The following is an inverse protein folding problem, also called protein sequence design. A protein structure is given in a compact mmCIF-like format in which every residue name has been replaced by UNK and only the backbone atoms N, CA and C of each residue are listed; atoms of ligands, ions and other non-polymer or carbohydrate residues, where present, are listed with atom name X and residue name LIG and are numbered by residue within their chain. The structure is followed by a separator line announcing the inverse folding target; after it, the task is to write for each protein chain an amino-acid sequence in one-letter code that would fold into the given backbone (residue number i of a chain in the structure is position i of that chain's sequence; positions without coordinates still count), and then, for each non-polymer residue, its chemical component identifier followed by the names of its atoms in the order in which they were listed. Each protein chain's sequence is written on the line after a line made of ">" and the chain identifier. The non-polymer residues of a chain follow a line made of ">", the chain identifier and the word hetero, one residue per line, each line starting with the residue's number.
data_IF_679878651791
#
_entry.id   IF_679878651791
#
_cell.length_a   1.000
_cell.length_b   1.000
_cell.length_c   1.000
_cell.angle_alpha   90.00
_cell.angle_beta   90.00
_cell.angle_gamma   90.00
#
_symmetry.space_group_name_H-M   'P 1'
#
loop_
_entity.id
_entity.type
_entity.pdbx_description
1 polymer ?
#
# COMPACT_ATOMS: atom_id res chain seq x y z
N UNK A 1 13.93 2.14 -13.54
CA UNK A 1 14.16 1.72 -12.17
C UNK A 1 15.47 1.65 -11.67
N UNK A 2 16.55 0.68 -11.74
CA UNK A 2 17.46 0.49 -10.80
C UNK A 2 17.92 1.46 -10.61
N UNK A 3 18.87 2.23 -11.89
CA UNK A 3 19.45 3.40 -11.62
C UNK A 3 18.85 4.63 -10.93
N UNK A 4 17.45 5.03 -10.97
CA UNK A 4 16.90 5.70 -10.30
C UNK A 4 17.06 5.88 -8.96
N UNK A 5 16.70 4.29 -8.09
CA UNK A 5 16.71 3.68 -6.83
C UNK A 5 18.24 4.25 -6.49
N UNK A 6 19.30 3.88 -7.16
CA UNK A 6 21.29 4.22 -7.10
C UNK A 6 21.46 5.80 -6.93
N UNK A 7 20.50 6.77 -7.56
CA UNK A 7 20.23 7.99 -7.41
C UNK A 7 21.39 8.62 -8.25
N UNK A 8 21.35 7.73 -9.93
CA UNK A 8 22.26 7.76 -10.86
C UNK A 8 21.25 8.98 -11.90
N UNK A 9 21.05 10.31 -10.94
CA UNK A 9 20.70 11.22 -12.02
C UNK A 9 21.70 12.06 -11.67
N UNK A 10 22.05 13.26 -13.38
CA UNK A 10 22.34 14.33 -13.36
C UNK A 10 21.86 15.56 -12.60
N UNK A 11 22.59 16.36 -12.91
CA UNK A 11 22.26 17.72 -11.89
C UNK A 11 20.59 18.43 -13.26
N UNK A 12 21.08 18.09 -13.89
CA UNK A 12 19.88 18.50 -14.85
C UNK A 12 18.72 17.81 -14.67
N UNK A 13 18.74 16.59 -13.79
CA UNK A 13 17.07 15.87 -13.73
C UNK A 13 17.43 14.59 -15.12
N UNK A 14 18.58 14.57 -16.31
CA UNK A 14 18.89 13.54 -17.02
C UNK A 14 19.54 12.02 -16.78
N UNK A 15 18.71 11.39 -17.33
CA UNK A 15 19.37 10.03 -16.56
C UNK A 15 19.95 9.04 -18.32
N UNK A 16 21.40 8.45 -18.03
CA UNK A 16 21.83 7.83 -19.30
C UNK A 16 21.56 6.24 -18.97
N UNK A 17 20.93 5.93 -19.69
CA UNK A 17 20.69 4.32 -20.07
C UNK A 17 21.85 3.27 -20.98
N UNK A 18 22.15 2.53 -20.71
CA UNK A 18 23.17 1.77 -21.41
C UNK A 18 22.27 0.30 -21.86
N UNK A 19 21.77 -0.23 -22.84
CA UNK A 19 21.38 -1.58 -22.86
C UNK A 19 21.83 -1.81 -24.22
N UNK A 20 21.77 -3.35 -24.11
CA UNK A 20 22.31 -3.71 -25.73
C UNK A 20 23.21 -3.12 -26.41
N UNK A 21 24.27 -2.70 -26.03
CA UNK A 21 25.57 -1.63 -26.49
C UNK A 21 24.69 -0.83 -27.12
N UNK A 22 23.80 0.08 -27.07
CA UNK A 22 23.25 1.53 -27.06
C UNK A 22 23.51 2.47 -25.65
N UNK A 23 23.46 3.30 -26.05
CA UNK A 23 23.59 4.30 -25.15
C UNK A 23 22.41 5.70 -25.44
N UNK A 24 21.61 5.54 -24.47
CA UNK A 24 20.12 6.61 -24.45
C UNK A 24 20.17 7.75 -22.91
N UNK A 25 20.24 9.01 -23.88
CA UNK A 25 19.88 9.64 -22.43
C UNK A 25 18.46 10.26 -22.44
N UNK A 26 18.05 10.18 -21.18
CA UNK A 26 16.66 10.50 -21.11
C UNK A 26 17.07 11.99 -20.04
N UNK A 27 15.69 12.65 -21.00
CA UNK A 27 15.51 14.24 -20.41
C UNK A 27 14.90 13.68 -18.82
N UNK A 28 14.58 15.18 -18.31
CA UNK A 28 14.16 15.22 -17.02
C UNK A 28 13.02 14.98 -16.79
N UNK A 29 12.15 14.87 -17.82
CA UNK A 29 10.82 14.86 -18.09
C UNK A 29 10.69 13.82 -18.02
N UNK A 30 11.03 12.83 -19.10
CA UNK A 30 10.76 11.42 -19.16
C UNK A 30 11.46 10.12 -18.05
N UNK A 31 12.60 10.99 -17.15
CA UNK A 31 12.85 10.15 -16.19
C UNK A 31 11.64 10.65 -14.43
N UNK A 32 11.31 11.86 -14.85
CA UNK A 32 9.74 12.15 -13.80
C UNK A 32 8.44 11.45 -14.64
N UNK A 33 8.17 11.33 -15.60
CA UNK A 33 7.11 10.67 -16.36
C UNK A 33 7.32 9.29 -15.80
N UNK A 34 8.41 8.31 -16.06
CA UNK A 34 8.57 7.27 -15.67
C UNK A 34 8.69 6.86 -14.53
N UNK A 35 9.12 7.61 -13.79
CA UNK A 35 8.94 7.30 -12.42
C UNK A 35 7.95 7.73 -11.51
N UNK A 36 6.80 8.10 -12.07
CA UNK A 36 5.44 8.33 -11.71
C UNK A 36 4.60 7.17 -12.32
N UNK A 37 4.92 6.83 -13.53
CA UNK A 37 4.35 5.60 -14.23
C UNK A 37 4.38 4.29 -13.58
N UNK A 38 6.11 4.02 -12.98
CA UNK A 38 6.42 3.08 -12.59
C UNK A 38 5.89 2.64 -10.89
N UNK A 39 5.42 3.60 -9.99
CA UNK A 39 5.34 4.14 -8.49
C UNK A 39 3.46 3.39 -8.89
N UNK A 40 2.75 3.99 -9.66
CA UNK A 40 1.47 3.90 -9.88
C UNK A 40 0.97 2.23 -10.45
N UNK A 41 1.98 2.11 -11.74
CA UNK A 41 1.91 0.45 -11.92
C UNK A 41 2.32 -0.25 -10.87
N UNK A 42 3.39 -0.14 -10.08
CA UNK A 42 3.52 -0.91 -8.92
C UNK A 42 2.91 -1.35 -7.87
N UNK A 43 1.97 -0.18 -7.38
CA UNK A 43 1.10 -0.12 -7.03
C UNK A 43 -0.20 -0.71 -7.11
N UNK A 44 -0.69 -0.72 -8.36
CA UNK A 44 -1.47 -1.45 -9.07
C UNK A 44 -1.81 -2.81 -8.96
N UNK A 45 0.03 -3.42 -9.82
CA UNK A 45 0.29 -4.75 -9.90
C UNK A 45 0.45 -5.60 -8.87
N UNK A 46 0.86 -4.98 -8.01
CA UNK A 46 2.35 -5.74 -7.29
C UNK A 46 1.07 -6.38 -5.42
N UNK A 47 1.38 -7.67 -5.72
CA UNK A 47 0.64 -8.59 -4.30
C UNK A 47 1.75 -9.62 -4.30
N UNK A 48 1.69 -10.60 -3.42
CA UNK A 48 2.16 -11.68 -2.97
C UNK A 48 2.97 -12.91 -4.73
N UNK A 49 1.94 -12.86 -4.87
CA UNK A 49 2.42 -13.77 -6.08
C UNK A 49 3.27 -13.19 -7.25
N UNK A 50 3.41 -11.81 -7.07
CA UNK A 50 4.58 -10.76 -7.63
C UNK A 50 5.70 -10.91 -7.25
N UNK A 51 6.00 -10.91 -5.87
CA UNK A 51 6.74 -11.13 -4.81
C UNK A 51 7.13 -12.54 -4.70
N UNK A 52 6.65 -13.42 -5.21
CA UNK A 52 7.57 -14.82 -5.25
C UNK A 52 7.57 -15.30 -6.20
N UNK A 53 7.42 -14.55 -7.91
CA UNK A 53 8.16 -15.05 -8.77
C UNK A 53 8.87 -14.13 -8.83
N UNK A 54 9.40 -12.89 -8.59
CA UNK A 54 10.08 -11.73 -8.65
C UNK A 54 10.84 -11.31 -7.54
N UNK A 55 10.93 -12.53 -6.51
CA UNK A 55 11.94 -12.48 -5.49
C UNK A 55 13.31 -11.61 -5.70
N UNK A 56 12.93 -10.47 -4.76
CA UNK A 56 14.26 -9.44 -4.83
C UNK A 56 14.40 -8.85 -5.76
N UNK A 57 13.00 -8.44 -6.22
CA UNK A 57 12.77 -6.90 -7.29
C UNK A 57 13.53 -5.99 -6.82
N UNK A 58 13.92 -5.22 -7.36
CA UNK A 58 14.16 -5.15 -9.25
C UNK A 58 15.39 -5.44 -9.53
N UNK A 59 16.17 -6.58 -8.73
CA UNK A 59 17.42 -7.34 -8.91
C UNK A 59 16.91 -9.06 -8.66
N UNK A 60 16.18 -9.37 -9.96
CA UNK A 60 15.50 -10.72 -10.14
C UNK A 60 16.56 -11.70 -10.25
N UNK A 61 16.72 -12.81 -9.29
CA UNK A 61 17.66 -13.88 -9.61
C UNK A 61 16.87 -14.94 -10.46
N UNK A 62 17.38 -14.75 -12.13
CA UNK A 62 16.76 -15.21 -12.75
C UNK A 62 16.32 -16.80 -13.20
N UNK A 63 17.60 -17.41 -12.17
CA UNK A 63 17.58 -18.84 -12.17
C UNK A 63 16.91 -19.88 -11.08
N UNK A 64 15.92 -19.42 -10.51
CA UNK A 64 14.79 -20.37 -10.12
C UNK A 64 13.93 -21.05 -11.24
N UNK A 65 14.31 -22.07 -10.93
CA UNK A 65 13.81 -23.39 -11.69
C UNK A 65 12.08 -23.73 -11.30
N UNK A 66 10.76 -23.04 -12.50
CA UNK A 66 9.68 -23.61 -11.76
C UNK A 66 9.33 -24.91 -11.52
N UNK A 67 9.65 -25.95 -12.47
CA UNK A 67 9.47 -27.47 -12.23
C UNK A 67 9.86 -27.32 -10.25
N UNK A 68 11.02 -27.19 -9.73
CA UNK A 68 11.29 -27.02 -8.03
C UNK A 68 10.02 -25.96 -7.29
N UNK A 69 9.77 -24.67 -7.98
CA UNK A 69 9.11 -23.74 -7.05
C UNK A 69 7.84 -23.69 -7.65
N UNK A 70 7.08 -24.91 -7.96
CA UNK A 70 5.99 -24.59 -8.61
C UNK A 70 4.86 -24.41 -7.94
N UNK A 71 4.79 -24.41 -6.42
CA UNK A 71 4.03 -23.59 -5.50
C UNK A 71 3.86 -22.40 -5.54
N UNK A 72 5.41 -21.46 -5.83
CA UNK A 72 5.40 -19.97 -5.84
C UNK A 72 4.56 -19.85 -7.70
N UNK A 73 4.51 -20.55 -8.70
CA UNK A 73 3.75 -20.00 -10.08
C UNK A 73 2.12 -19.88 -10.21
N UNK A 74 1.42 -20.62 -9.00
CA UNK A 74 0.29 -20.93 -9.24
C UNK A 74 -0.63 -19.43 -8.66
N UNK A 75 -1.30 -18.79 -9.84
CA UNK A 75 -1.88 -17.39 -9.67
C UNK A 75 -3.18 -18.07 -9.37
N UNK A 76 -4.20 -17.43 -8.50
CA UNK A 76 -3.74 -15.69 -7.72
C UNK A 76 -2.57 -16.00 -6.71
N UNK A 77 -2.43 -17.29 -5.86
CA UNK A 77 -1.88 -17.04 -4.79
C UNK A 77 -2.50 -16.55 -3.83
N UNK A 78 -2.01 -16.53 -2.63
CA UNK A 78 -3.26 -16.25 -1.60
C UNK A 78 -3.26 -14.53 -1.15
N UNK A 79 -3.09 -13.69 -2.51
CA UNK A 79 -3.38 -12.39 -2.18
C UNK A 79 -2.61 -11.53 -1.28
N UNK A 80 -2.11 -11.87 -0.15
CA UNK A 80 -1.02 -11.18 0.21
C UNK A 80 -0.87 -10.01 -0.23
N UNK A 81 -0.95 -8.72 0.57
CA UNK A 81 -0.30 -7.51 0.09
C UNK A 81 1.21 -7.29 -0.18
N UNK A 82 1.61 -6.50 -0.39
CA UNK A 82 2.94 -6.47 -0.53
C UNK A 82 3.74 -6.25 -0.02
N UNK A 83 4.61 -6.57 0.45
CA UNK A 83 5.73 -6.43 1.85
C UNK A 83 6.63 -6.10 1.48
N UNK A 84 7.11 -5.79 0.53
CA UNK A 84 8.60 -4.79 -0.24
C UNK A 84 8.40 -3.60 -0.90
N UNK A 85 7.35 -3.54 -1.38
CA UNK A 85 6.89 -2.84 -2.90
C UNK A 85 6.80 -1.47 -2.49
N UNK A 86 5.80 -1.24 -1.33
CA UNK A 86 5.44 0.31 -1.27
C UNK A 86 7.04 0.91 -0.72
N UNK A 87 7.61 0.53 0.06
CA UNK A 87 9.95 0.94 0.78
C UNK A 87 9.85 1.26 -0.68
N UNK A 88 9.79 0.20 -1.84
CA UNK A 88 10.65 0.84 -3.08
C UNK A 88 9.88 2.33 -4.06
N UNK A 89 8.47 2.09 -4.25
CA UNK A 89 7.72 2.99 -4.34
C UNK A 89 7.94 4.31 -3.79
N UNK A 90 8.19 4.42 -2.37
CA UNK A 90 8.65 5.44 -1.48
C UNK A 90 10.03 5.85 -1.82
N UNK A 91 11.35 5.14 -2.41
CA UNK A 91 11.87 5.66 -2.71
C UNK A 91 12.25 6.34 -4.03
N UNK A 92 11.48 5.82 -5.10
CA UNK A 92 11.02 6.35 -6.08
C UNK A 92 10.51 7.58 -5.72
N UNK A 93 9.79 8.07 -5.14
CA UNK A 93 8.66 8.91 -4.89
C UNK A 93 9.80 9.72 -4.27
N UNK A 94 10.80 9.55 -3.57
CA UNK A 94 12.51 10.21 -2.87
C UNK A 94 13.36 11.38 -4.09
N UNK A 95 12.80 10.11 -5.13
CA UNK A 95 13.72 10.77 -6.30
C UNK A 95 13.22 11.83 -6.63
N UNK A 96 11.90 11.84 -7.20
CA UNK A 96 10.83 13.19 -7.78
C UNK A 96 11.19 14.35 -6.93
N UNK A 97 11.66 14.35 -5.51
CA UNK A 97 12.34 15.70 -4.96
C UNK A 97 13.36 16.50 -5.49
N UNK A 98 14.27 15.70 -6.53
CA UNK A 98 15.16 16.18 -7.11
C UNK A 98 14.54 17.79 -7.86
N UNK A 99 15.52 18.91 -7.92
CA UNK A 99 14.40 20.03 -8.24
C UNK A 99 14.18 20.22 -10.06
N UNK A 100 15.68 19.73 -10.97
CA UNK A 100 14.96 19.31 -11.90
C UNK A 100 14.08 18.53 -13.01
N UNK A 101 13.24 17.15 -11.53
CA UNK A 101 12.24 16.52 -11.76
C UNK A 101 11.08 16.94 -11.13
N UNK A 102 10.91 17.57 -10.28
CA UNK A 102 9.74 18.10 -9.31
C UNK A 102 9.44 19.37 -10.04
N UNK A 103 9.88 20.00 -10.85
CA UNK A 103 9.26 21.38 -12.08
C UNK A 103 9.01 20.64 -13.10
N UNK A 104 9.06 19.27 -13.49
CA UNK A 104 8.70 18.56 -14.54
C UNK A 104 6.77 18.30 -14.66
N UNK A 105 6.97 17.78 -13.35
CA UNK A 105 5.08 17.09 -13.17
C UNK A 105 5.10 17.01 -11.56
N UNK A 106 3.32 17.22 -11.92
CA UNK A 106 3.00 17.28 -10.26
C UNK A 106 3.37 16.15 -9.08
N UNK A 107 3.99 16.56 -8.41
CA UNK A 107 3.89 15.05 -7.35
C UNK A 107 2.90 14.65 -7.16
N UNK A 108 2.99 12.85 -6.68
CA UNK A 108 2.09 12.14 -6.50
C UNK A 108 1.68 12.31 -5.13
N UNK A 109 0.11 12.20 -4.27
CA UNK A 109 0.17 12.72 -2.96
C UNK A 109 0.57 11.64 -2.13
N UNK A 110 1.22 11.14 -2.50
CA UNK A 110 1.11 9.74 -1.66
C UNK A 110 2.73 9.81 -0.84
N UNK A 111 2.93 9.26 0.38
CA UNK A 111 3.92 9.76 1.03
C UNK A 111 4.39 11.32 1.58
N UNK A 112 3.16 11.66 1.95
CA UNK A 112 3.53 13.19 2.35
C UNK A 112 3.97 13.47 0.43
N UNK A 113 3.38 13.69 -0.08
CA UNK A 113 4.18 14.34 -1.40
C UNK A 113 5.40 13.90 -1.97
N UNK A 114 5.47 12.34 -1.67
CA UNK A 114 6.96 11.93 -2.44
C UNK A 114 8.07 12.50 -1.48
N UNK A 115 7.76 13.12 -0.05
CA UNK A 115 9.10 13.53 0.86
C UNK A 115 9.05 12.65 1.77
N UNK A 116 8.54 11.81 2.09
CA UNK A 116 8.69 10.54 3.25
C UNK A 116 9.27 9.23 2.43
N UNK A 117 10.03 8.67 3.26
CA UNK A 117 10.61 7.57 2.90
C UNK A 117 9.84 6.37 4.26
N UNK A 118 9.48 4.92 3.71
CA UNK A 118 8.98 3.96 4.58
C UNK A 118 10.12 3.26 4.55
N UNK A 119 10.61 2.44 5.67
CA UNK A 119 11.72 1.45 5.86
C UNK A 119 10.70 0.08 5.18
N UNK A 120 11.78 -0.71 4.86
CA UNK A 120 11.56 -1.94 4.26
C UNK A 120 11.18 -2.67 5.58
N UNK A 121 11.76 -2.50 6.45
CA UNK A 121 11.79 -3.24 8.03
C UNK A 121 10.17 -2.89 8.31
N UNK A 122 9.73 -2.14 8.11
CA UNK A 122 8.40 -1.19 8.75
C UNK A 122 7.27 -1.75 7.45
N UNK A 123 7.95 -2.05 6.63
CA UNK A 123 6.72 -1.90 5.67
C UNK A 123 6.37 -3.50 5.53
N UNK A 124 7.48 -4.70 6.13
CA UNK A 124 7.51 -6.06 6.10
C UNK A 124 6.88 -6.22 7.42
N UNK A 125 6.92 -5.82 8.46
CA UNK A 125 6.36 -5.84 10.20
C UNK A 125 5.06 -5.35 9.76
N UNK A 126 4.88 -4.28 9.25
CA UNK A 126 3.01 -3.75 8.69
C UNK A 126 2.19 -4.52 8.24
N UNK A 127 2.66 -5.25 6.92
CA UNK A 127 2.59 -6.49 6.28
C UNK A 127 1.97 -7.71 7.14
N UNK A 128 3.04 -7.86 8.29
CA UNK A 128 2.65 -9.20 8.86
C UNK A 128 1.74 -8.89 9.90
N UNK A 129 1.99 -8.00 10.36
CA UNK A 129 0.51 -8.02 11.59
C UNK A 129 -0.69 -7.34 11.02
N UNK A 130 -0.87 -6.91 9.54
CA UNK A 130 -2.10 -6.94 9.06
C UNK A 130 -2.45 -8.05 9.01
N UNK A 131 -1.70 -9.23 8.08
CA UNK A 131 -1.93 -10.41 7.46
C UNK A 131 -2.57 -11.28 8.81
N UNK A 132 -1.57 -11.28 9.66
CA UNK A 132 -2.40 -12.13 11.08
C UNK A 132 -3.72 -12.20 11.59
N UNK A 133 -3.80 -10.70 11.59
CA UNK A 133 -5.29 -10.18 12.00
C UNK A 133 -6.16 -10.86 10.70
N UNK A 134 -5.84 -10.64 9.69
CA UNK A 134 -7.03 -10.69 8.59
C UNK A 134 -6.93 -11.99 7.98
N UNK A 135 -6.01 -12.82 8.39
CA UNK A 135 -6.50 -14.39 8.16
C UNK A 135 -6.39 -15.19 9.26
N UNK A 136 -7.30 -14.24 10.73
CA UNK A 136 -7.70 -14.94 11.88
C UNK A 136 -6.31 -15.47 12.47
N UNK A 137 -5.49 -15.41 12.26
CA UNK A 137 -4.29 -16.46 13.06
C UNK A 137 -4.10 -15.55 14.55
N UNK A 138 -4.88 -14.83 14.84
CA UNK A 138 -4.83 -14.43 16.09
C UNK A 138 -6.16 -15.29 17.49
N UNK A 139 -6.25 -15.75 18.34
CA UNK A 139 -7.00 -16.13 18.78
C UNK A 139 -8.36 -14.85 19.20
N UNK A 140 -9.21 -15.14 18.37
CA UNK A 140 -10.91 -14.71 17.82
C UNK A 140 -10.95 -13.87 19.35
N UNK A 141 -11.14 -14.25 20.34
CA UNK A 141 -11.48 -13.58 21.66
C UNK A 141 -11.21 -12.83 22.01
N UNK A 142 -10.08 -11.91 21.81
CA UNK A 142 -9.78 -10.81 22.70
C UNK A 142 -9.51 -9.29 21.03
N UNK A 143 -10.72 -8.79 21.53
CA UNK A 143 -10.83 -7.58 20.28
C UNK A 143 -9.66 -6.36 20.82
N UNK A 144 -8.94 -6.44 22.05
CA UNK A 144 -7.90 -5.27 22.82
C UNK A 144 -6.94 -5.99 21.63
N UNK A 145 -6.97 -6.98 21.96
CA UNK A 145 -4.98 -7.75 21.11
C UNK A 145 -5.09 -7.39 19.63
N UNK A 146 -6.47 -7.67 19.23
CA UNK A 146 -6.78 -7.29 17.45
C UNK A 146 -6.45 -5.89 17.53
N UNK A 147 -6.92 -5.38 18.47
CA UNK A 147 -6.45 -3.38 17.92
C UNK A 147 -5.38 -3.26 18.08
N UNK A 148 -4.64 -3.85 18.95
CA UNK A 148 -3.04 -3.39 19.07
C UNK A 148 -2.26 -3.77 18.49
N UNK A 149 -2.69 -5.31 18.12
CA UNK A 149 -1.75 -5.09 16.67
C UNK A 149 -1.54 -4.69 15.07
N UNK A 150 -3.11 -4.09 14.99
CA UNK A 150 -3.55 -3.15 14.02
C UNK A 150 -2.95 -1.74 14.30
N UNK A 151 -2.92 -0.96 15.41
CA UNK A 151 -2.58 0.10 15.91
C UNK A 151 -1.42 -0.29 15.62
N UNK A 152 -0.13 -1.02 15.39
CA UNK A 152 1.05 -1.22 15.47
C UNK A 152 1.23 -1.40 14.11
N UNK A 153 0.57 -1.91 13.31
CA UNK A 153 0.48 -2.08 11.69
C UNK A 153 0.73 -0.80 11.40
N UNK A 154 -0.32 0.20 11.67
CA UNK A 154 -0.85 1.41 11.35
C UNK A 154 0.58 2.65 11.35
N UNK A 155 0.75 2.15 12.58
CA UNK A 155 2.25 3.19 13.24
C UNK A 155 3.72 2.72 12.49
N UNK A 156 3.49 2.02 12.11
CA UNK A 156 4.53 1.31 11.19
C UNK A 156 4.66 1.68 9.73
N UNK A 157 3.24 1.41 9.35
CA UNK A 157 3.03 2.14 7.88
C UNK A 157 1.53 2.72 7.64
N UNK A 158 2.10 4.06 7.72
CA UNK A 158 0.57 4.56 7.87
C UNK A 158 0.15 5.56 6.85
N UNK A 159 0.55 4.95 5.53
CA UNK A 159 0.53 5.02 4.30
C UNK A 159 -0.78 3.91 3.13
N UNK A 160 -0.78 3.06 3.94
CA UNK A 160 -1.78 2.41 3.31
C UNK A 160 -3.66 2.84 3.84
N UNK A 161 -4.51 2.21 3.81
CA UNK A 161 -6.17 2.53 3.88
C UNK A 161 -6.66 1.60 4.65
N UNK A 162 -6.08 0.26 4.41
CA UNK A 162 -6.71 -1.20 4.76
C UNK A 162 -6.46 -1.11 6.44
N UNK A 163 -5.27 -1.17 6.81
CA UNK A 163 -5.40 -1.49 8.29
C UNK A 163 -6.14 -0.68 8.83
N UNK A 164 -5.82 0.48 8.59
CA UNK A 164 -6.93 1.98 9.07
C UNK A 164 -8.42 1.52 9.24
N UNK A 165 -8.62 1.09 7.81
CA UNK A 165 -10.26 1.12 7.83
C UNK A 165 -10.12 -0.38 8.66
N UNK A 166 -9.80 -1.16 9.17
CA UNK A 166 -9.98 -2.47 9.75
C UNK A 166 -9.64 -2.22 11.27
N UNK A 167 -8.91 -1.30 11.48
CA UNK A 167 -9.06 -1.02 12.70
C UNK A 167 -10.56 -0.05 13.44
N UNK A 168 -10.56 0.98 12.76
CA UNK A 168 -12.07 1.69 12.56
C UNK A 168 -13.07 1.08 12.86
N UNK A 169 -13.28 -0.29 12.42
CA UNK A 169 -13.89 -0.97 12.51
C UNK A 169 -14.07 -2.16 13.68
N UNK A 170 -12.69 -2.13 14.39
CA UNK A 170 -12.47 -2.58 15.71
C UNK A 170 -13.05 -1.44 16.63
N UNK A 171 -12.43 -0.38 16.47
CA UNK A 171 -12.82 0.83 17.09
C UNK A 171 -14.33 0.67 17.54
N UNK A 172 -15.32 0.57 16.48
CA UNK A 172 -16.41 0.79 16.55
C UNK A 172 -17.04 -0.23 17.08
N UNK A 173 -16.77 -1.41 17.22
CA UNK A 173 -17.33 -2.71 17.76
C UNK A 173 -16.90 -2.66 19.50
N UNK A 174 -15.65 -1.93 19.87
CA UNK A 174 -15.04 -1.48 21.18
C UNK A 174 -16.17 -0.41 21.57
N UNK A 175 -16.89 0.10 20.99
CA UNK A 175 -17.94 1.20 21.23
C UNK A 175 -16.81 3.17 21.71
N UNK A 176 -15.49 2.36 20.73
CA UNK A 176 -14.32 3.76 20.33
C UNK A 176 -15.24 4.44 19.15
N UNK A 177 -16.38 5.00 19.17
CA UNK A 177 -16.69 6.12 17.96
C UNK A 177 -15.50 7.44 17.46
N UNK A 178 -14.93 7.89 18.53
CA UNK A 178 -14.24 9.63 18.26
C UNK A 178 -12.49 8.38 17.77
N UNK A 179 -12.14 7.37 18.15
CA UNK A 179 -11.08 6.44 17.18
C UNK A 179 -11.51 6.04 15.78
N UNK A 180 -12.54 5.62 15.91
CA UNK A 180 -13.06 4.96 14.47
C UNK A 180 -13.16 5.75 13.34
N UNK A 181 -14.02 7.23 13.84
CA UNK A 181 -13.92 8.36 13.59
C UNK A 181 -12.87 8.52 12.33
N UNK A 182 -11.46 8.78 13.55
CA UNK A 182 -10.25 9.46 12.72
C UNK A 182 -9.30 8.39 12.09
N UNK A 183 -9.59 6.94 12.41
CA UNK A 183 -9.07 5.75 11.52
C UNK A 183 -9.86 5.79 9.73
N UNK A 184 -11.17 6.03 10.09
CA UNK A 184 -11.89 5.87 9.32
C UNK A 184 -11.58 7.26 8.04
N UNK A 185 -11.47 8.18 8.71
CA UNK A 185 -10.99 9.22 7.58
C UNK A 185 -9.60 9.34 6.93
N UNK A 186 -8.25 8.54 7.76
CA UNK A 186 -7.29 8.61 7.67
C UNK A 186 -7.30 7.87 6.28
N UNK A 187 -7.87 6.60 6.48
CA UNK A 187 -8.38 5.43 5.52
C UNK A 187 -8.46 5.97 3.93
N UNK A 188 -9.48 7.02 4.62
CA UNK A 188 -10.13 7.13 3.27
C UNK A 188 -8.86 8.47 2.22
N UNK A 189 -8.31 8.82 3.39
CA UNK A 189 -7.07 10.42 2.54
C UNK A 189 -6.06 8.97 1.90
N UNK A 190 -5.73 7.95 2.62
CA UNK A 190 -5.12 6.77 1.80
C UNK A 190 -5.57 6.68 0.69
N UNK A 191 -6.79 6.05 0.35
CA UNK A 191 -7.74 5.61 -0.78
C UNK A 191 -7.22 6.47 -1.62
N UNK A 192 -7.63 7.50 -0.99
CA UNK A 192 -7.96 9.08 -2.34
C UNK A 192 -6.50 9.26 -2.71
N UNK A 193 -5.39 9.32 -2.34
CA UNK A 193 -4.19 9.64 -2.64
C UNK A 193 -3.49 8.76 -3.21
N UNK A 194 -3.85 7.57 -3.35
CA UNK A 194 -3.41 6.24 -4.23
C UNK A 194 -4.35 6.14 -5.00
N UNK A 195 -5.83 6.63 -5.22
CA UNK A 195 -6.69 5.89 -6.11
C UNK A 195 -6.71 4.34 -6.40
N UNK A 196 -6.01 3.51 -5.48
CA UNK A 196 -6.07 1.99 -5.57
C UNK A 196 -6.06 1.08 -4.13
N UNK A 197 -6.25 0.26 -4.24
CA UNK A 197 -5.85 -0.33 -3.22
C UNK A 197 -4.93 -1.27 -3.12
N UNK A 198 -3.80 -1.44 -2.01
CA UNK A 198 -3.18 -2.30 -1.61
C UNK A 198 -3.53 -3.70 -1.21
N UNK A 199 -4.77 -4.24 -0.56
CA UNK A 199 -5.30 -5.11 -0.36
C UNK A 199 -6.03 -5.81 -1.75
N UNK A 200 -5.29 -6.52 -2.49
CA UNK A 200 -6.20 -6.46 -3.54
C UNK A 200 -7.40 -7.70 -3.73
N UNK A 201 -7.62 -8.41 -2.58
CA UNK A 201 -8.54 -9.32 -2.44
C UNK A 201 -10.22 -8.29 -2.62
N UNK A 202 -10.05 -7.42 -2.31
CA UNK A 202 -11.07 -6.50 -2.85
C UNK A 202 -10.71 -5.30 -3.35
N UNK A 203 -12.26 -4.95 -4.45
CA UNK A 203 -11.55 -3.38 -5.25
C UNK A 203 -11.85 -2.21 -4.27
N UNK A 204 -10.93 -1.10 -4.96
CA UNK A 204 -10.84 -0.17 -4.31
C UNK A 204 -12.20 0.72 -4.19
N UNK A 205 -13.49 0.54 -5.06
CA UNK A 205 -14.32 1.34 -4.67
C UNK A 205 -15.27 0.83 -3.26
N UNK A 206 -14.82 -0.78 -3.28
CA UNK A 206 -15.64 -1.44 -2.10
C UNK A 206 -15.02 -0.78 -0.79
N UNK A 207 -13.33 -0.73 -0.98
CA UNK A 207 -13.09 -0.55 0.53
C UNK A 207 -13.27 0.78 0.68
N UNK A 208 -13.09 1.74 -0.44
CA UNK A 208 -14.14 2.98 0.13
C UNK A 208 -15.39 3.15 0.35
N UNK A 209 -16.25 2.56 0.32
CA UNK A 209 -17.66 2.65 0.36
C UNK A 209 -17.53 1.97 1.90
N UNK A 210 -16.88 0.71 2.27
CA UNK A 210 -17.03 0.11 3.74
C UNK A 210 -16.65 1.48 4.31
N UNK A 211 -15.11 1.74 4.21
CA UNK A 211 -14.89 3.08 5.22
C UNK A 211 -15.87 4.22 5.01
N UNK A 212 -16.76 4.65 3.85
CA UNK A 212 -17.85 5.85 4.56
C UNK A 212 -18.63 5.12 5.61
N UNK A 213 -19.02 3.94 5.13
CA UNK A 213 -20.16 3.38 6.25
C UNK A 213 -19.73 3.19 7.74
N UNK A 214 -18.72 3.20 7.60
CA UNK A 214 -18.02 3.26 9.00
C UNK A 214 -18.18 4.65 9.74
N UNK A 215 -17.54 5.37 8.78
CA UNK A 215 -16.86 7.18 9.45
C UNK A 215 -18.24 7.54 9.32
N UNK A 216 -19.45 7.18 8.68
CA UNK A 216 -20.71 7.53 8.97
C UNK A 216 -21.70 7.20 10.37
N UNK A 217 -21.15 5.60 10.57
CA UNK A 217 -21.75 4.71 11.65
C UNK A 217 -20.61 5.68 12.83
N UNK A 218 -19.55 5.67 12.89
CA UNK A 218 -18.76 6.33 13.85
C UNK A 218 -19.39 7.66 14.56
N UNK A 219 -20.16 8.97 13.56
CA UNK A 219 -20.57 10.19 13.50
C UNK A 219 -21.24 10.01 13.85
N UNK A 220 -22.85 8.94 13.94
CA UNK A 220 -23.88 8.84 14.20
C UNK A 220 -24.55 8.24 15.02
N UNK A 221 -23.63 7.51 15.57
CA UNK A 221 -23.82 6.45 16.82
C UNK A 221 -24.70 5.22 16.32
N UNK A 222 -24.45 4.44 14.67
CA UNK A 222 -25.78 3.67 14.39
C UNK A 222 -24.83 2.44 14.12
N UNK A 223 -23.59 2.17 14.25
CA UNK A 223 -23.22 0.65 14.56
C UNK A 223 -23.89 -0.11 15.18
N UNK A 224 -24.24 -1.96 14.73
CA UNK A 224 -25.09 -2.25 15.27
C UNK A 224 -24.46 -3.28 16.59
N UNK A 225 -25.18 -3.79 17.37
CA UNK A 225 -24.46 -4.01 18.63
C UNK A 225 -24.97 -5.64 18.13
N UNK A 226 -25.37 -6.05 17.50
CA UNK A 226 -25.29 -7.80 16.51
C UNK A 226 -25.11 -7.98 15.47
N UNK A 227 -24.40 -8.72 15.15
CA UNK A 227 -23.36 -9.50 13.73
C UNK A 227 -24.42 -9.36 12.82
N UNK A 228 -25.74 -9.92 12.54
CA UNK A 228 -26.65 -9.68 11.94
C UNK A 228 -27.30 -9.06 11.30
N UNK A 229 -27.00 -7.69 12.05
CA UNK A 229 -27.33 -6.55 11.38
C UNK A 229 -26.33 -5.97 10.75
N UNK A 230 -25.02 -6.39 10.28
CA UNK A 230 -24.12 -5.79 9.79
C UNK A 230 -24.58 -5.47 8.25
N UNK A 231 -25.02 -6.68 7.47
CA UNK A 231 -25.43 -6.58 6.35
C UNK A 231 -26.52 -5.42 5.94
N UNK A 232 -27.25 -5.00 7.10
CA UNK A 232 -28.15 -4.09 6.69
C UNK A 232 -27.11 -2.21 6.98
N UNK A 233 -26.15 -2.24 7.16
CA UNK A 233 -25.95 -1.32 7.26
C UNK A 233 -25.36 -0.07 5.94
N UNK A 234 -25.92 -0.42 4.53
CA UNK A 234 -25.90 -0.06 3.40
C UNK A 234 -27.11 0.72 3.17
N UNK A 235 -28.19 -0.06 3.67
CA UNK A 235 -29.75 0.25 3.45
C UNK A 235 -30.42 1.36 4.33
N UNK A 236 -29.82 1.97 4.90
CA UNK A 236 -30.09 2.80 5.81
C UNK A 236 -29.90 4.66 5.40
N UNK A 237 -30.48 4.75 4.10
CA UNK A 237 -31.04 5.93 3.59
C UNK A 237 -31.97 6.95 4.28
#
# INVERSE_FOLDING_TARGET
>A
MQKILAGDLAEDGSMALESAGRSQRLSAYEVAAFTIVSMADAMEQWFSWQEDIYSQFPQVQNQRQQGVHWAASLWPGPMRPASRMLSQISDLGRALQHPALRAQLPLPPVFDHCSRQLSPGDEAAAVSLYWSVIQLDQPLVDLDAATAVLESAVRLNPWVGEPQMVLAQLYLSAGRADDAARAATSALQCFSGWGNAWDKRVQWDAWIAWTRILLQSAQQGSWPERLDKLNNLALKG
#
